data_IF_470343245238
#
_entry.id   IF_470343245238
#
_cell.length_a   1.000
_cell.length_b   1.000
_cell.length_c   1.000
_cell.angle_alpha   90.00
_cell.angle_beta   90.00
_cell.angle_gamma   90.00
#
_symmetry.space_group_name_H-M   'P 1'
#
loop_
_entity.id
_entity.type
_entity.pdbx_description
1 polymer ?
#
# COMPACT_ATOMS: atom_id res chain seq x y z
N UNK A 1 7.08 3.04 -26.73
CA UNK A 1 5.79 3.24 -26.46
C UNK A 1 4.68 2.42 -26.27
N UNK A 2 4.69 1.14 -26.22
CA UNK A 2 4.00 0.07 -25.58
C UNK A 2 4.63 -0.29 -24.18
N UNK A 3 5.81 -0.35 -23.55
CA UNK A 3 6.43 -0.80 -22.40
C UNK A 3 6.14 1.17 -21.75
N UNK A 4 6.00 2.34 -21.82
CA UNK A 4 5.57 3.15 -21.39
C UNK A 4 4.04 3.16 -20.93
N UNK A 5 3.24 3.06 -21.98
CA UNK A 5 1.45 2.61 -21.97
C UNK A 5 1.61 1.39 -20.71
N UNK A 6 2.49 0.68 -20.85
CA UNK A 6 2.04 -0.62 -19.73
C UNK A 6 2.85 -0.14 -18.12
N UNK A 7 3.66 0.76 -18.27
CA UNK A 7 4.08 1.35 -17.17
C UNK A 7 2.77 2.22 -16.25
N UNK A 8 2.56 3.34 -17.10
CA UNK A 8 1.69 4.22 -16.48
C UNK A 8 0.20 3.55 -16.01
N UNK A 9 -0.10 2.30 -16.87
CA UNK A 9 -1.56 1.70 -16.39
C UNK A 9 -1.34 0.91 -14.86
N UNK A 10 0.36 0.48 -14.89
CA UNK A 10 0.28 -0.52 -13.72
C UNK A 10 0.95 0.29 -12.81
N UNK A 11 1.14 1.79 -12.85
CA UNK A 11 1.36 2.69 -11.87
C UNK A 11 0.24 2.84 -11.37
N UNK A 12 -0.99 3.59 -12.97
CA UNK A 12 -1.89 3.73 -12.01
C UNK A 12 -2.86 2.96 -10.80
N UNK A 13 -2.90 1.91 -11.80
CA UNK A 13 -3.71 0.85 -10.52
C UNK A 13 -2.58 0.40 -9.34
N UNK A 14 -1.39 0.30 -9.54
CA UNK A 14 -0.73 0.19 -7.60
C UNK A 14 -0.87 1.26 -6.62
N UNK A 15 -0.67 2.54 -7.48
CA UNK A 15 -0.46 4.02 -6.14
C UNK A 15 -2.37 4.10 -6.24
N UNK A 16 -3.03 4.01 -7.09
CA UNK A 16 -4.27 4.38 -6.44
C UNK A 16 -5.08 2.73 -5.87
N UNK A 17 -4.69 1.57 -5.59
CA UNK A 17 -5.46 0.90 -4.52
C UNK A 17 -4.13 0.85 -3.68
N UNK A 18 -2.96 1.75 -3.51
CA UNK A 18 -2.68 1.56 -2.05
C UNK A 18 -3.22 2.88 -1.38
N UNK A 19 -3.99 3.72 -1.67
CA UNK A 19 -4.76 4.82 -1.19
C UNK A 19 -5.74 4.10 -0.08
N UNK A 20 -6.76 3.36 -0.89
CA UNK A 20 -7.83 3.15 0.21
C UNK A 20 -7.33 1.81 1.13
N UNK A 21 -6.36 1.26 1.27
CA UNK A 21 -5.11 0.19 1.93
C UNK A 21 -4.48 1.28 3.24
N UNK A 22 -4.22 2.21 2.83
CA UNK A 22 -3.52 3.11 3.98
C UNK A 22 -4.46 3.94 4.51
N UNK A 23 -5.81 4.18 4.38
CA UNK A 23 -7.19 4.35 4.74
C UNK A 23 -7.53 3.64 5.84
N UNK A 24 -7.79 2.23 5.22
CA UNK A 24 -8.31 1.06 5.70
C UNK A 24 -7.37 0.85 7.20
N UNK A 25 -6.28 1.05 6.65
CA UNK A 25 -5.32 0.64 7.71
C UNK A 25 -4.92 1.69 9.23
N UNK A 26 -5.28 3.07 8.27
CA UNK A 26 -5.21 3.91 9.44
C UNK A 26 -6.71 4.09 10.47
N UNK A 27 -8.03 3.89 9.59
CA UNK A 27 -9.10 3.58 10.25
C UNK A 27 -8.81 2.64 11.30
N UNK A 28 -8.71 1.11 10.89
CA UNK A 28 -8.75 0.49 12.13
C UNK A 28 -7.09 0.33 12.99
N UNK A 29 -5.90 1.01 13.32
CA UNK A 29 -5.32 1.61 14.07
C UNK A 29 -6.23 2.61 14.95
N UNK A 30 -6.73 3.68 14.56
CA UNK A 30 -7.85 4.69 15.10
C UNK A 30 -8.75 4.53 16.01
N UNK A 31 -9.70 2.96 15.39
CA UNK A 31 -10.78 2.35 15.92
C UNK A 31 -10.49 1.18 16.53
N UNK A 32 -9.96 1.00 17.47
CA UNK A 32 -9.90 -0.52 18.15
C UNK A 32 -11.12 -1.11 18.54
N UNK A 33 -11.56 -1.61 17.28
CA UNK A 33 -13.04 -2.32 17.82
C UNK A 33 -12.82 -3.52 18.93
N UNK A 34 -13.78 -3.19 19.72
CA UNK A 34 -13.98 -4.16 19.94
C UNK A 34 -14.48 -5.75 19.56
N UNK A 35 -13.46 -6.33 19.31
CA UNK A 35 -13.81 -7.76 18.45
C UNK A 35 -13.84 -8.48 19.76
N UNK A 36 -14.57 -9.54 19.61
CA UNK A 36 -14.59 -10.80 20.28
C UNK A 36 -13.66 -11.32 20.95
N UNK A 37 -13.29 -11.81 22.45
CA UNK A 37 -12.18 -12.13 23.07
C UNK A 37 -11.38 -13.23 22.90
N UNK A 38 -11.95 -14.21 21.71
CA UNK A 38 -11.36 -15.63 21.32
C UNK A 38 -10.80 -15.26 19.96
N UNK A 39 -10.33 -13.82 19.36
CA UNK A 39 -10.05 -13.36 17.51
C UNK A 39 -8.50 -12.74 18.15
N UNK A 40 -7.65 -13.39 17.57
CA UNK A 40 -6.20 -13.13 17.95
C UNK A 40 -6.08 -11.86 17.03
N UNK A 41 -5.55 -10.37 17.96
CA UNK A 41 -5.47 -8.98 17.08
C UNK A 41 -4.29 -9.12 16.74
N UNK A 42 -3.88 -8.53 15.60
CA UNK A 42 -2.76 -8.10 15.03
C UNK A 42 -2.65 -6.66 15.20
N UNK A 43 -1.31 -5.91 15.63
CA UNK A 43 -1.07 -5.11 15.93
C UNK A 43 -1.58 -3.77 15.21
N UNK A 44 -2.41 -3.04 15.54
CA UNK A 44 -2.65 -1.84 14.50
C UNK A 44 -1.78 -0.72 13.76
N UNK A 45 -0.86 -0.80 15.15
CA UNK A 45 0.49 -0.33 14.85
C UNK A 45 1.36 -0.78 13.74
N UNK A 46 1.68 -2.12 14.18
CA UNK A 46 2.60 -2.55 12.97
C UNK A 46 1.95 -2.74 11.61
N UNK A 47 0.56 -3.03 11.69
CA UNK A 47 0.29 -3.19 10.75
C UNK A 47 -0.20 -1.94 9.76
N UNK A 48 -0.19 -0.63 10.06
CA UNK A 48 -0.30 0.50 9.67
C UNK A 48 1.40 0.71 8.91
N UNK A 49 1.87 0.64 10.17
CA UNK A 49 3.87 0.79 9.49
C UNK A 49 4.61 0.13 8.50
N UNK A 50 3.81 -1.10 8.24
CA UNK A 50 3.99 -2.33 7.23
C UNK A 50 3.16 -1.71 5.53
N UNK A 51 1.90 -1.60 5.88
CA UNK A 51 1.25 -0.82 4.71
C UNK A 51 1.96 0.48 4.30
N UNK A 52 2.51 1.45 5.54
CA UNK A 52 3.03 2.34 4.56
C UNK A 52 4.56 2.18 4.18
N UNK A 53 4.99 1.03 5.04
CA UNK A 53 6.63 0.76 4.24
C UNK A 53 6.36 -0.05 2.79
N UNK A 54 5.18 -0.82 2.63
CA UNK A 54 5.17 -1.27 1.40
C UNK A 54 4.63 -0.48 0.40
N UNK A 55 3.86 0.82 0.71
CA UNK A 55 3.79 1.44 -0.15
C UNK A 55 4.57 2.62 -0.56
N UNK A 56 5.40 2.82 0.46
CA UNK A 56 7.13 3.43 -0.23
C UNK A 56 8.12 2.72 -1.10
N UNK A 57 7.99 1.22 -0.73
CA UNK A 57 9.12 0.54 -1.02
C UNK A 57 7.98 0.32 -3.15
N UNK A 58 7.12 0.15 -2.99
CA UNK A 58 6.39 0.33 -4.27
C UNK A 58 6.80 1.35 -5.37
N UNK A 59 6.65 2.56 -4.52
CA UNK A 59 6.96 3.70 -4.83
C UNK A 59 8.19 3.60 -5.46
N UNK A 60 8.71 3.54 -4.62
CA UNK A 60 10.62 3.70 -4.98
C UNK A 60 11.30 2.40 -6.07
N UNK A 61 10.59 0.87 -6.21
CA UNK A 61 10.36 0.40 -7.45
C UNK A 61 9.94 0.90 -8.76
N UNK A 62 8.78 1.56 -8.98
CA UNK A 62 7.90 2.50 -9.74
C UNK A 62 9.04 3.06 -10.06
N UNK A 63 10.04 4.14 -9.40
CA UNK A 63 10.80 5.29 -9.50
C UNK A 63 12.07 4.69 -10.55
N UNK A 64 12.57 3.22 -10.03
CA UNK A 64 13.78 2.57 -10.44
C UNK A 64 13.41 2.13 -11.68
N UNK A 65 12.04 1.47 -12.22
CA UNK A 65 11.70 1.29 -13.51
C UNK A 65 11.25 2.07 -14.47
N UNK A 66 11.33 3.20 -13.83
CA UNK A 66 10.55 4.64 -14.51
C UNK A 66 12.42 4.96 -15.28
N UNK A 67 13.32 5.12 -14.52
CA UNK A 67 14.40 5.39 -15.05
C UNK A 67 15.24 4.08 -15.77
N UNK A 68 15.18 3.23 -15.68
CA UNK A 68 15.51 2.15 -16.63
C UNK A 68 14.28 1.56 -17.94
N UNK A 69 13.37 2.89 -17.87
CA UNK A 69 12.89 2.44 -19.40
C UNK A 69 13.38 2.84 -20.17
N UNK A 70 13.61 2.42 -21.21
CA UNK A 70 13.81 2.82 -22.90
C UNK A 70 12.92 3.88 -23.57
#
# INVERSE_FOLDING_TARGET
MMAWFIFWVTAFVAIGGQIPLIIAAWRLYRQPHLAPANVPRSDGRADLGWTILTALATLALFVAAYLALP
#
